data_IF_201574552394
#
_entry.id   IF_201574552394
#
_cell.length_a   1.000
_cell.length_b   1.000
_cell.length_c   1.000
_cell.angle_alpha   90.00
_cell.angle_beta   90.00
_cell.angle_gamma   90.00
#
_symmetry.space_group_name_H-M   'P 1'
#
loop_
_entity.id
_entity.type
_entity.pdbx_description
1 polymer ?
#
# COMPACT_ATOMS: atom_id res chain seq x y z
N UNK A 1 -27.96 -70.59 -19.31
CA UNK A 1 -27.20 -69.58 -18.66
C UNK A 1 -27.61 -68.44 -18.39
N UNK A 2 -27.40 -67.92 -17.28
CA UNK A 2 -27.68 -66.42 -17.58
C UNK A 2 -26.51 -65.48 -17.57
N UNK A 3 -26.61 -64.44 -18.27
CA UNK A 3 -25.63 -63.51 -18.84
C UNK A 3 -25.18 -62.42 -17.66
N UNK A 4 -24.40 -62.66 -17.73
CA UNK A 4 -23.06 -61.76 -16.32
C UNK A 4 -23.76 -59.94 -16.24
N UNK A 5 -24.23 -59.62 -15.11
CA UNK A 5 -24.55 -58.59 -15.07
C UNK A 5 -23.46 -57.47 -15.42
N UNK A 6 -23.37 -56.56 -15.91
CA UNK A 6 -22.19 -55.40 -16.47
C UNK A 6 -22.05 -54.83 -14.82
N UNK A 7 -20.64 -54.90 -14.29
CA UNK A 7 -19.76 -54.51 -13.36
C UNK A 7 -20.05 -52.65 -13.48
N UNK A 8 -20.89 -51.54 -12.43
CA UNK A 8 -20.57 -50.27 -12.25
C UNK A 8 -19.44 -49.70 -12.41
N UNK A 9 -18.82 -48.72 -12.94
CA UNK A 9 -17.54 -48.19 -12.95
C UNK A 9 -17.23 -48.12 -11.69
N UNK A 10 -16.22 -47.99 -11.57
CA UNK A 10 -15.36 -47.61 -10.12
C UNK A 10 -14.80 -46.62 -10.10
N UNK A 11 -15.27 -45.74 -10.74
CA UNK A 11 -15.25 -44.23 -10.44
C UNK A 11 -16.16 -43.46 -9.98
N UNK A 12 -16.95 -43.95 -9.24
CA UNK A 12 -18.34 -43.68 -8.21
C UNK A 12 -17.96 -44.38 -7.02
N UNK A 13 -17.20 -45.12 -6.59
CA UNK A 13 -16.85 -45.55 -5.39
C UNK A 13 -15.92 -44.38 -5.03
N UNK A 14 -14.93 -44.33 -5.22
CA UNK A 14 -14.02 -43.64 -5.08
C UNK A 14 -13.86 -42.32 -4.43
N UNK A 15 -15.23 -41.99 -4.87
CA UNK A 15 -15.52 -40.20 -3.85
C UNK A 15 -16.14 -40.33 -2.88
N UNK A 16 -16.82 -41.56 -2.70
CA UNK A 16 -17.86 -41.92 -1.37
C UNK A 16 -16.57 -41.91 -0.25
N UNK A 17 -16.12 -43.19 -0.62
CA UNK A 17 -14.71 -43.03 0.31
C UNK A 17 -13.55 -42.28 0.55
N UNK A 18 -13.18 -41.64 -0.07
CA UNK A 18 -12.92 -40.39 0.28
C UNK A 18 -13.50 -39.26 1.12
N UNK A 19 -14.70 -39.04 0.26
CA UNK A 19 -15.08 -38.30 1.26
C UNK A 19 -15.51 -38.72 3.03
N UNK A 20 -16.15 -39.79 3.04
CA UNK A 20 -15.87 -40.73 4.38
C UNK A 20 -14.82 -40.94 5.51
N UNK A 21 -13.69 -40.67 4.47
CA UNK A 21 -11.95 -40.25 4.94
C UNK A 21 -12.00 -39.23 5.69
N UNK A 22 -12.43 -38.30 4.87
CA UNK A 22 -11.77 -36.67 5.26
C UNK A 22 -12.89 -35.85 6.33
N UNK A 23 -14.33 -36.40 5.95
CA UNK A 23 -15.12 -35.98 6.69
C UNK A 23 -15.23 -35.89 8.63
N UNK A 24 -14.43 -37.32 9.15
CA UNK A 24 -13.94 -37.17 10.28
C UNK A 24 -12.37 -36.19 10.96
N UNK A 25 -11.88 -36.23 9.93
CA UNK A 25 -10.91 -35.10 9.98
C UNK A 25 -11.23 -33.95 10.28
N UNK A 26 -11.74 -33.37 9.16
CA UNK A 26 -12.81 -31.79 9.30
C UNK A 26 -13.00 -31.52 9.89
N UNK A 27 -14.01 -32.95 11.15
CA UNK A 27 -14.59 -32.74 12.23
C UNK A 27 -14.30 -32.12 13.12
N UNK A 28 -13.10 -33.08 13.77
CA UNK A 28 -11.81 -32.95 14.51
C UNK A 28 -11.23 -31.65 13.94
N UNK A 29 -10.60 -31.23 13.06
CA UNK A 29 -10.30 -29.83 12.90
C UNK A 29 -11.44 -28.97 13.32
N UNK A 30 -12.25 -28.46 12.88
CA UNK A 30 -13.42 -27.67 13.77
C UNK A 30 -13.74 -27.72 14.67
N UNK A 31 -13.71 -28.63 15.50
CA UNK A 31 -14.15 -28.77 17.31
C UNK A 31 -12.58 -28.65 18.05
N UNK A 32 -11.62 -28.84 17.01
CA UNK A 32 -10.13 -28.70 18.26
C UNK A 32 -10.47 -27.31 17.59
N UNK A 33 -10.45 -26.47 16.67
CA UNK A 33 -10.16 -25.01 16.26
C UNK A 33 -11.31 -23.82 17.19
N UNK A 34 -12.39 -24.56 17.46
CA UNK A 34 -13.78 -23.81 18.36
C UNK A 34 -13.20 -23.82 19.84
N UNK A 35 -12.32 -25.35 20.24
CA UNK A 35 -12.01 -25.67 22.08
C UNK A 35 -10.83 -24.78 21.67
N UNK A 36 -9.95 -24.43 21.01
CA UNK A 36 -8.84 -23.59 21.24
C UNK A 36 -8.71 -22.25 20.55
N UNK A 37 -9.89 -21.92 20.71
CA UNK A 37 -10.59 -20.21 20.37
C UNK A 37 -9.77 -19.95 19.41
N UNK A 38 -9.60 -20.59 18.05
CA UNK A 38 -8.63 -19.89 17.21
C UNK A 38 -9.92 -19.59 16.58
N UNK A 39 -11.00 -20.11 16.06
CA UNK A 39 -12.08 -19.46 15.36
C UNK A 39 -12.91 -18.25 16.02
N UNK A 40 -12.04 -17.53 16.20
CA UNK A 40 -13.25 -16.47 17.51
C UNK A 40 -13.25 -15.57 15.59
N UNK A 41 -14.36 -15.40 14.82
CA UNK A 41 -14.70 -15.24 14.03
C UNK A 41 -15.70 -14.30 14.85
N UNK A 42 -15.33 -13.24 14.80
CA UNK A 42 -16.60 -11.54 14.91
C UNK A 42 -16.65 -11.16 14.24
N UNK A 43 -17.80 -11.45 13.37
CA UNK A 43 -18.04 -10.21 12.61
C UNK A 43 -18.78 -9.28 13.18
N UNK A 44 -17.39 -8.19 13.52
CA UNK A 44 -17.23 -7.01 13.85
C UNK A 44 -17.88 -5.96 12.79
N UNK A 45 -19.32 -5.86 12.42
CA UNK A 45 -19.82 -4.80 11.26
C UNK A 45 -18.59 -3.63 11.19
N UNK A 46 -18.36 -3.21 9.99
CA UNK A 46 -17.30 -1.72 10.20
C UNK A 46 -17.43 -1.00 11.51
N UNK A 47 -16.20 -1.12 12.61
CA UNK A 47 -16.17 -0.51 13.39
C UNK A 47 -15.86 0.84 12.90
N UNK A 48 -16.44 1.69 13.45
CA UNK A 48 -16.84 2.97 13.69
C UNK A 48 -15.65 3.85 14.36
N UNK A 49 -14.64 3.02 14.82
CA UNK A 49 -13.03 3.35 15.63
C UNK A 49 -12.66 4.57 14.67
N UNK A 50 -11.92 5.38 15.55
CA UNK A 50 -11.09 6.31 14.80
C UNK A 50 -9.94 5.19 14.01
N UNK A 51 -9.66 5.78 12.50
CA UNK A 51 -8.97 4.77 11.76
C UNK A 51 -7.41 5.23 12.54
N UNK A 52 -6.36 3.62 12.25
CA UNK A 52 -5.28 3.45 13.07
C UNK A 52 -4.78 4.55 12.56
N UNK A 53 -3.98 5.37 13.71
CA UNK A 53 -2.91 6.12 13.58
C UNK A 53 -1.67 6.01 13.19
N UNK A 54 -1.03 6.10 12.34
CA UNK A 54 0.43 6.00 11.82
C UNK A 54 1.38 7.31 12.83
N UNK A 55 2.82 6.58 13.33
CA UNK A 55 3.47 7.85 13.84
C UNK A 55 4.12 8.12 12.80
N UNK A 56 4.31 9.01 11.93
CA UNK A 56 5.02 9.13 10.99
C UNK A 56 6.66 10.21 11.35
N UNK A 57 6.26 11.02 12.56
CA UNK A 57 7.06 11.53 13.12
C UNK A 57 8.39 10.43 13.57
N UNK A 58 8.02 9.55 14.16
CA UNK A 58 9.35 8.33 14.75
C UNK A 58 9.56 8.02 13.50
N UNK A 59 8.48 7.40 12.42
CA UNK A 59 9.37 6.82 11.37
C UNK A 59 9.99 7.50 10.89
N UNK A 60 9.67 8.59 9.95
CA UNK A 60 10.76 9.45 9.03
C UNK A 60 11.77 10.07 9.76
N UNK A 61 11.95 9.94 11.37
CA UNK A 61 12.99 10.52 12.01
C UNK A 61 14.06 9.20 12.03
N UNK A 62 13.72 8.06 11.72
CA UNK A 62 14.00 7.05 12.16
C UNK A 62 14.93 6.31 10.57
N UNK A 63 13.85 7.10 9.31
CA UNK A 63 14.57 7.14 7.95
C UNK A 63 15.88 8.06 7.44
N UNK A 64 15.21 9.08 8.55
CA UNK A 64 16.42 10.26 8.28
C UNK A 64 18.01 9.76 8.93
N UNK A 65 17.99 9.41 10.27
CA UNK A 65 18.80 8.62 10.64
C UNK A 65 19.91 7.66 9.83
N UNK A 66 18.83 6.77 8.88
CA UNK A 66 19.58 5.99 8.53
C UNK A 66 19.83 5.36 6.69
N UNK A 67 19.18 6.49 6.22
CA UNK A 67 19.17 6.97 4.42
C UNK A 67 20.31 7.57 4.25
N UNK A 68 21.10 7.77 2.79
CA UNK A 68 22.07 8.89 3.09
C UNK A 68 21.41 9.58 2.26
N UNK A 69 20.05 9.83 2.55
CA UNK A 69 19.48 11.40 1.44
C UNK A 69 18.57 11.91 2.18
N UNK A 70 18.41 13.57 2.32
CA UNK A 70 17.53 13.74 3.45
C UNK A 70 15.82 13.23 3.04
N UNK A 71 15.30 13.65 4.42
CA UNK A 71 14.02 12.75 4.83
C UNK A 71 13.36 14.64 4.81
N UNK A 72 11.92 14.62 4.63
CA UNK A 72 11.25 15.85 5.22
C UNK A 72 10.22 15.43 5.26
N UNK A 73 9.29 15.56 6.57
CA UNK A 73 8.29 15.27 7.00
C UNK A 73 7.22 16.70 6.56
N UNK A 74 6.31 16.16 5.68
CA UNK A 74 4.78 17.32 5.34
C UNK A 74 4.37 17.95 6.31
N UNK A 75 4.26 19.28 6.93
CA UNK A 75 3.92 19.62 7.80
C UNK A 75 1.83 19.87 7.15
N UNK A 76 1.26 18.87 7.02
CA UNK A 76 -0.46 19.13 6.27
C UNK A 76 -0.93 19.81 7.54
N UNK A 77 -2.05 19.97 6.56
CA UNK A 77 -3.26 21.50 7.24
C UNK A 77 -4.16 20.30 8.20
N UNK A 78 -4.66 21.05 8.89
CA UNK A 78 -5.62 20.68 9.77
C UNK A 78 -6.58 19.53 9.02
N UNK A 79 -7.17 18.78 10.00
CA UNK A 79 -8.07 17.09 9.20
C UNK A 79 -7.17 16.57 8.42
N UNK A 80 -6.12 16.77 7.93
CA UNK A 80 -5.05 15.43 7.87
C UNK A 80 -4.83 14.57 8.83
N UNK A 81 -4.52 13.24 8.33
CA UNK A 81 -3.59 12.35 9.44
C UNK A 81 -3.18 11.16 8.71
N UNK A 82 -1.90 10.95 9.43
CA UNK A 82 -1.18 9.72 8.98
C UNK A 82 -2.10 8.56 9.41
N UNK A 83 -1.32 7.52 8.32
CA UNK A 83 -2.68 6.66 8.27
C UNK A 83 -1.73 5.33 8.39
N UNK A 84 -0.85 5.23 7.48
CA UNK A 84 0.22 3.77 7.17
C UNK A 84 1.71 4.73 6.93
N UNK A 85 2.77 3.67 6.55
CA UNK A 85 3.91 3.86 6.57
C UNK A 85 4.69 2.69 6.27
N UNK A 86 5.76 2.95 5.46
CA UNK A 86 6.54 1.57 4.97
C UNK A 86 7.80 2.27 4.71
N UNK A 87 8.91 0.91 4.52
CA UNK A 87 10.45 1.32 3.72
C UNK A 87 10.09 0.58 2.44
N UNK A 88 10.84 0.46 1.24
CA UNK A 88 11.29 -0.24 0.19
C UNK A 88 12.48 0.00 -0.23
N UNK A 89 12.73 -0.60 -1.75
CA UNK A 89 13.72 -0.03 -1.94
C UNK A 89 14.03 -0.31 -3.96
N UNK A 90 14.64 0.92 -4.30
CA UNK A 90 14.68 0.62 -5.85
C UNK A 90 16.20 0.41 -6.15
N UNK A 91 16.32 -0.50 -6.54
CA UNK A 91 17.42 -1.47 -7.19
C UNK A 91 18.35 -1.41 -5.85
N UNK A 92 18.06 -1.14 -5.13
CA UNK A 92 18.86 -1.52 -3.53
C UNK A 92 19.18 0.26 -2.94
N UNK A 93 18.47 1.49 -3.45
CA UNK A 93 18.46 2.31 -2.94
C UNK A 93 16.91 2.94 -2.03
N UNK A 94 17.38 2.64 -1.12
CA UNK A 94 15.75 2.77 0.24
C UNK A 94 15.27 3.87 -0.29
N UNK A 95 13.73 3.43 -0.53
CA UNK A 95 12.72 4.90 -0.27
C UNK A 95 11.54 4.24 1.09
N UNK A 96 11.08 5.61 1.29
CA UNK A 96 10.44 5.94 2.50
C UNK A 96 9.17 6.21 2.09
N UNK A 97 8.23 5.78 2.35
CA UNK A 97 6.92 5.73 2.09
C UNK A 97 6.02 5.98 3.22
N UNK A 98 5.22 7.23 3.39
CA UNK A 98 3.93 7.48 4.27
C UNK A 98 2.73 7.77 3.87
N UNK A 99 1.96 7.29 4.00
CA UNK A 99 0.37 7.55 3.67
C UNK A 99 0.00 8.39 4.62
N UNK A 100 -1.41 9.19 3.72
CA UNK A 100 -1.70 10.58 4.69
C UNK A 100 -3.76 9.91 4.23
N UNK A 101 -4.51 10.36 4.84
CA UNK A 101 -5.76 10.63 4.83
C UNK A 101 -6.29 12.02 4.66
N UNK A 102 -6.73 12.77 3.54
CA UNK A 102 -7.44 13.92 3.49
C UNK A 102 -8.99 14.25 4.20
N UNK A 103 -8.86 15.05 5.03
CA UNK A 103 -10.32 15.66 5.61
C UNK A 103 -11.69 15.02 4.60
N UNK A 104 -11.24 14.65 3.38
CA UNK A 104 -12.63 14.09 2.57
C UNK A 104 -12.20 12.16 2.69
N UNK A 105 -11.12 11.99 3.36
CA UNK A 105 -11.34 10.51 3.50
C UNK A 105 -10.21 10.00 2.20
N UNK A 106 -9.59 11.15 0.68
CA UNK A 106 -9.33 9.95 0.25
C UNK A 106 -7.58 10.30 0.69
N UNK A 107 -7.01 8.96 0.25
CA UNK A 107 -5.56 8.72 0.63
C UNK A 107 -4.18 9.48 -0.56
N UNK A 108 -3.39 9.65 0.24
CA UNK A 108 -2.31 10.02 -0.22
C UNK A 108 -1.10 9.35 -0.20
N UNK A 109 -0.30 9.19 -0.72
CA UNK A 109 1.49 9.01 -0.09
C UNK A 109 2.02 9.60 -0.77
N UNK A 110 3.75 10.03 0.60
CA UNK A 110 4.50 10.58 0.18
C UNK A 110 5.85 9.76 0.14
N UNK A 111 6.43 9.80 -0.86
CA UNK A 111 7.29 8.78 -1.41
C UNK A 111 8.80 9.44 -1.40
N UNK A 112 9.85 9.06 -0.72
CA UNK A 112 11.29 9.59 -0.81
C UNK A 112 12.12 8.62 -0.96
N UNK A 113 13.21 8.75 -1.74
CA UNK A 113 14.12 8.11 -2.08
C UNK A 113 15.24 8.83 -2.66
N UNK A 114 16.70 8.69 -2.36
CA UNK A 114 18.01 8.38 -3.41
C UNK A 114 17.46 8.59 -5.06
N UNK A 115 16.91 7.41 -5.14
CA UNK A 115 16.88 6.88 -6.59
C UNK A 115 16.52 7.80 -7.63
N UNK A 116 16.71 8.22 -8.75
CA UNK A 116 16.05 9.04 -9.45
C UNK A 116 14.70 9.04 -10.38
N UNK A 117 13.93 10.21 -10.57
CA UNK A 117 13.07 9.67 -11.29
C UNK A 117 12.66 8.50 -11.75
N UNK A 118 13.62 8.18 -12.82
CA UNK A 118 13.45 6.93 -14.04
C UNK A 118 13.35 5.83 -13.12
N UNK A 119 13.92 5.75 -11.94
CA UNK A 119 13.53 4.49 -11.26
C UNK A 119 12.67 4.23 -10.19
N UNK A 120 11.99 5.76 -9.80
CA UNK A 120 11.06 5.80 -8.71
C UNK A 120 9.43 5.30 -9.91
N UNK A 121 9.22 6.17 -10.71
CA UNK A 121 7.86 5.93 -11.39
C UNK A 121 7.70 4.76 -11.79
N UNK A 122 8.64 3.78 -12.34
CA UNK A 122 8.01 2.55 -13.14
C UNK A 122 8.21 1.59 -11.53
N UNK A 123 8.63 1.83 -10.48
CA UNK A 123 8.63 1.14 -9.49
C UNK A 123 7.37 1.06 -8.37
N UNK A 124 6.53 2.71 -8.79
CA UNK A 124 5.37 2.93 -8.44
C UNK A 124 4.38 2.13 -9.23
N UNK A 125 4.34 2.39 -10.61
CA UNK A 125 3.39 1.57 -11.91
C UNK A 125 3.98 1.87 -13.13
N UNK A 126 4.79 0.78 -13.95
CA UNK A 126 5.22 0.67 -15.15
C UNK A 126 4.01 1.29 -16.17
N UNK A 127 2.70 1.53 -16.09
CA UNK A 127 1.73 2.07 -16.86
C UNK A 127 2.03 3.86 -16.83
N UNK A 128 2.77 4.48 -15.55
CA UNK A 128 2.73 5.73 -15.83
C UNK A 128 3.38 6.09 -17.08
N UNK A 129 2.77 7.40 -17.58
CA UNK A 129 3.48 8.22 -18.64
C UNK A 129 3.68 9.74 -17.94
N UNK A 130 4.06 10.14 -18.68
CA UNK A 130 4.70 12.29 -18.01
C UNK A 130 3.66 12.68 -18.69
N UNK A 131 2.21 13.30 -18.31
CA UNK A 131 1.59 14.04 -19.03
C UNK A 131 2.01 15.49 -19.22
N UNK A 132 2.72 16.46 -18.36
CA UNK A 132 3.76 17.42 -18.40
C UNK A 132 4.15 18.20 -17.02
N UNK A 133 4.55 19.15 -16.71
CA UNK A 133 4.30 20.07 -15.23
C UNK A 133 3.74 20.46 -14.87
N UNK A 134 3.62 20.60 -13.62
CA UNK A 134 3.10 21.14 -12.77
C UNK A 134 3.56 22.22 -11.80
N UNK A 135 3.17 23.25 -11.40
CA UNK A 135 3.99 24.29 -11.04
C UNK A 135 3.30 24.41 -9.19
N UNK A 136 4.25 24.34 -8.65
CA UNK A 136 3.50 24.21 -6.63
C UNK A 136 4.38 25.32 -6.28
N UNK A 137 3.91 26.26 -6.19
CA UNK A 137 4.65 27.18 -5.67
C UNK A 137 6.40 27.68 -6.56
N UNK A 138 6.40 27.83 -7.09
CA UNK A 138 7.79 27.63 -8.27
C UNK A 138 8.64 26.63 -8.33
N UNK A 139 8.33 25.54 -7.91
CA UNK A 139 8.86 24.42 -7.83
C UNK A 139 7.90 23.64 -8.61
N UNK A 140 8.88 22.85 -10.10
CA UNK A 140 8.13 22.08 -11.17
C UNK A 140 8.49 20.79 -10.28
N UNK A 141 7.13 20.27 -10.87
CA UNK A 141 6.48 18.89 -10.80
C UNK A 141 6.54 18.18 -11.83
N UNK A 142 6.52 16.71 -12.40
CA UNK A 142 6.27 16.02 -13.25
C UNK A 142 5.01 15.31 -12.84
N UNK A 143 3.61 15.58 -13.45
CA UNK A 143 2.90 14.68 -13.49
C UNK A 143 2.73 13.20 -14.32
N UNK A 144 2.28 12.28 -13.67
CA UNK A 144 2.32 11.15 -14.58
C UNK A 144 0.51 10.37 -14.40
N UNK A 145 0.26 9.68 -15.17
CA UNK A 145 -1.08 10.01 -15.32
C UNK A 145 -0.59 8.42 -15.82
N UNK A 146 -1.57 6.57 -15.38
CA UNK A 146 -1.59 5.27 -15.91
C UNK A 146 -2.74 5.20 -16.69
N UNK A 147 -3.03 3.93 -16.57
CA UNK A 147 -4.12 3.15 -17.47
C UNK A 147 -5.47 3.65 -16.12
N UNK A 148 -6.57 3.38 -16.74
CA UNK A 148 -7.96 3.50 -15.99
C UNK A 148 -7.66 2.35 -14.51
N UNK A 149 -7.83 3.11 -13.66
CA UNK A 149 -8.17 2.76 -12.10
C UNK A 149 -6.64 2.69 -11.68
N UNK A 150 -5.36 3.47 -12.24
CA UNK A 150 -4.15 3.54 -11.43
C UNK A 150 -3.99 5.00 -10.60
N UNK A 151 -3.50 5.20 -9.63
CA UNK A 151 -3.40 6.13 -9.61
C UNK A 151 -2.19 7.43 -10.17
N UNK A 152 -2.24 8.77 -10.02
CA UNK A 152 -1.56 9.47 -10.63
C UNK A 152 -0.42 9.46 -9.26
N UNK A 153 0.77 10.39 -10.22
CA UNK A 153 1.72 10.54 -9.58
C UNK A 153 2.35 11.48 -9.96
N UNK A 154 2.95 12.66 -8.58
CA UNK A 154 3.48 13.83 -9.51
C UNK A 154 4.96 13.42 -8.67
N UNK A 155 6.43 13.30 -9.46
CA UNK A 155 7.48 13.96 -8.74
C UNK A 155 8.40 15.09 -9.06
N UNK A 156 9.02 15.05 -8.45
CA UNK A 156 10.11 16.53 -8.40
C UNK A 156 11.15 15.65 -7.79
N UNK A 157 12.70 16.87 -7.74
CA UNK A 157 13.77 16.51 -7.20
C UNK A 157 14.31 18.02 -6.41
N UNK A 158 13.84 17.35 -4.93
CA UNK A 158 14.56 18.39 -4.51
C UNK A 158 16.13 18.39 -4.07
N UNK A 159 16.80 19.70 -4.36
CA UNK A 159 18.10 20.18 -3.65
C UNK A 159 19.10 18.60 -4.78
N UNK A 160 18.87 18.66 -5.68
CA UNK A 160 19.68 17.49 -6.02
C UNK A 160 19.53 15.80 -5.44
N UNK A 161 18.88 15.89 -4.50
CA UNK A 161 19.23 14.70 -3.14
C UNK A 161 18.57 14.05 -3.08
N UNK A 162 17.16 14.58 -3.30
CA UNK A 162 16.14 13.31 -3.02
C UNK A 162 14.97 13.73 -4.12
N UNK A 163 14.83 12.54 -4.46
CA UNK A 163 13.15 12.29 -5.69
C UNK A 163 12.54 12.55 -4.57
N UNK A 164 11.31 13.00 -5.05
CA UNK A 164 9.94 13.11 -3.55
C UNK A 164 8.85 13.04 -4.55
N UNK A 165 8.18 12.00 -4.73
CA UNK A 165 6.76 11.42 -5.58
C UNK A 165 5.62 11.60 -4.70
N UNK A 166 4.24 11.91 -5.11
CA UNK A 166 3.29 12.47 -4.34
C UNK A 166 2.17 11.56 -5.36
N UNK A 167 1.40 10.22 -4.53
CA UNK A 167 0.75 9.75 -5.26
C UNK A 167 -0.65 9.66 -4.09
N UNK A 168 -1.83 8.50 -4.75
CA UNK A 168 -2.99 8.40 -4.52
C UNK A 168 -4.24 9.22 -5.32
N UNK A 169 -5.54 8.80 -4.23
CA UNK A 169 -6.22 8.73 -5.18
C UNK A 169 -7.23 10.61 -4.59
N UNK A 170 -6.67 11.45 -4.55
CA UNK A 170 -6.72 12.71 -3.76
C UNK A 170 -7.16 13.36 -5.48
N UNK A 171 -7.86 14.75 -5.35
CA UNK A 171 -7.86 15.42 -6.53
C UNK A 171 -6.58 16.55 -6.60
N UNK A 172 -6.73 17.21 -7.34
CA UNK A 172 -5.34 18.09 -7.95
C UNK A 172 -5.12 18.78 -6.54
N UNK A 173 -6.60 19.61 -5.99
CA UNK A 173 -5.74 20.42 -5.00
C UNK A 173 -5.13 19.67 -3.87
N UNK A 174 -5.83 18.01 -3.24
CA UNK A 174 -5.19 17.16 -2.36
C UNK A 174 -3.66 17.16 -2.84
N UNK A 175 -3.18 16.95 -4.33
CA UNK A 175 -2.08 17.14 -4.49
C UNK A 175 -1.01 18.30 -4.46
N UNK A 176 -1.72 19.18 -4.92
CA UNK A 176 -0.29 20.60 -4.55
C UNK A 176 -0.76 20.73 -2.57
N UNK A 177 -1.78 20.36 -1.93
CA UNK A 177 -1.31 20.32 -0.56
C UNK A 177 -0.54 19.68 0.04
N UNK A 178 -0.12 18.63 -0.36
CA UNK A 178 0.48 17.35 -0.40
C UNK A 178 2.08 17.93 -0.39
N UNK A 179 2.34 18.25 -2.08
CA UNK A 179 3.39 19.25 -2.53
C UNK A 179 4.30 20.05 -2.10
N UNK A 180 3.38 20.94 -1.81
CA UNK A 180 3.71 21.92 -1.15
C UNK A 180 4.14 21.93 0.72
N UNK A 181 3.40 20.83 0.85
CA UNK A 181 4.01 20.55 2.12
C UNK A 181 5.45 19.97 2.57
N UNK A 182 5.52 19.02 1.28
CA UNK A 182 6.70 18.10 1.49
C UNK A 182 7.76 18.93 1.32
N UNK A 183 7.83 19.98 -0.08
CA UNK A 183 8.67 20.59 -0.74
C UNK A 183 8.69 21.79 0.42
N UNK A 184 8.66 22.69 0.76
CA UNK A 184 8.49 23.57 1.86
C UNK A 184 9.17 22.53 3.27
N UNK A 185 8.98 21.88 3.55
CA UNK A 185 9.92 21.18 4.78
C UNK A 185 10.93 21.51 5.16
N UNK A 186 11.52 21.68 6.07
CA UNK A 186 13.48 21.35 5.84
C UNK A 186 13.83 19.80 6.57
N UNK A 187 14.58 19.48 6.10
CA UNK A 187 15.33 18.03 6.22
C UNK A 187 15.42 17.62 7.91
N UNK A 188 14.77 16.85 8.22
CA UNK A 188 14.86 16.00 9.29
C UNK A 188 16.41 15.82 9.47
N UNK A 189 16.83 16.23 11.21
CA UNK A 189 18.35 16.03 11.56
C UNK A 189 18.49 14.27 11.55
N UNK A 190 19.69 14.16 11.10
CA UNK A 190 20.44 12.76 11.18
C UNK A 190 20.86 12.24 12.56
#
# INVERSE_FOLDING_TARGET
MPAPRPAKPRLFQDGRDMFWSMAPLVLVCIVLAGVLGMCSFTPSGPTTGAPPSYDAHAALQADARQFSFPIREPSLPEGWRANSGGRDSIDGVPLSRVGYLSPSGAYMAVLQSGAPEERLVPKVNTSLVPRGPEDVDGVHWVAYEGDEGVEPLWVTRLGNAVTVGVTGAGDTDAFRTVARAVQAATPLPR
#
